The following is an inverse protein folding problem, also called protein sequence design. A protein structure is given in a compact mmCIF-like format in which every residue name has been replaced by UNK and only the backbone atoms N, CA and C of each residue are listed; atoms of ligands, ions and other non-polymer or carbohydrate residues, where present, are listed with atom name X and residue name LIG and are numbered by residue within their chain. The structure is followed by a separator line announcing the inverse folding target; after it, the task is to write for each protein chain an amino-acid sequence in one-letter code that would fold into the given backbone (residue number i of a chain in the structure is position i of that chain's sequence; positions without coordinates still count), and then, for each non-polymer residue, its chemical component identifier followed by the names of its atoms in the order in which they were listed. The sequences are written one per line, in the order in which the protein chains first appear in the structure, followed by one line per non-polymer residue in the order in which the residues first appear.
data_IF_522797377677
#
_entry.id   IF_522797377677
#
_cell.length_a   1.000
_cell.length_b   1.000
_cell.length_c   1.000
_cell.angle_alpha   90.00
_cell.angle_beta   90.00
_cell.angle_gamma   90.00
#
_symmetry.space_group_name_H-M   'P 1'
#
loop_
_entity.id
_entity.type
_entity.pdbx_description
1 polymer ?
#
# COMPACT_ATOMS: atom_id res chain seq x y z
N UNK A 1 -11.22 12.37 1.97
CA UNK A 1 -9.97 13.29 2.35
C UNK A 1 -8.56 11.91 2.48
N UNK A 2 -7.61 12.03 1.58
CA UNK A 2 -6.41 10.96 1.32
C UNK A 2 -6.03 10.79 3.08
N UNK A 3 -5.42 9.34 3.46
CA UNK A 3 -5.00 8.87 4.66
C UNK A 3 -3.79 8.80 4.65
N UNK A 4 -2.60 9.43 5.27
CA UNK A 4 -1.50 8.86 5.20
C UNK A 4 -1.08 7.97 6.18
N UNK A 5 -0.20 7.45 6.33
CA UNK A 5 0.74 7.15 6.94
C UNK A 5 -0.15 5.34 7.36
N UNK A 6 -1.02 5.14 6.77
CA UNK A 6 -2.02 4.02 7.03
C UNK A 6 -1.40 2.43 7.17
N UNK A 7 -1.51 2.36 8.61
CA UNK A 7 -0.92 1.12 8.75
C UNK A 7 -1.58 -0.20 8.76
N UNK A 8 -1.49 -1.28 8.03
CA UNK A 8 -1.94 -2.12 7.08
C UNK A 8 -1.22 -3.76 7.31
N UNK A 9 -1.52 -4.55 8.37
CA UNK A 9 -1.02 -5.76 9.01
C UNK A 9 -0.76 -7.06 7.74
N UNK A 10 0.16 -7.44 7.66
CA UNK A 10 0.13 -8.27 6.44
C UNK A 10 1.05 -9.56 7.34
N UNK A 11 0.89 -11.10 6.58
CA UNK A 11 1.29 -12.25 6.95
C UNK A 11 2.49 -12.25 6.20
N UNK A 12 3.08 -11.70 5.19
CA UNK A 12 4.41 -12.23 4.81
C UNK A 12 5.32 -10.70 4.85
N UNK A 13 6.20 -10.45 5.38
CA UNK A 13 7.89 -9.66 5.36
C UNK A 13 8.13 -9.66 3.91
N UNK A 14 8.79 -8.44 3.25
CA UNK A 14 9.37 -7.94 2.06
C UNK A 14 8.61 -7.01 1.11
N UNK A 15 9.04 -7.17 -0.30
CA UNK A 15 8.31 -6.02 -0.82
C UNK A 15 6.91 -6.15 -1.59
N UNK A 16 6.62 -5.18 -1.16
CA UNK A 16 4.97 -5.04 -1.80
C UNK A 16 4.90 -4.44 -3.00
N UNK A 17 4.74 -4.36 -4.45
CA UNK A 17 4.77 -3.65 -5.39
C UNK A 17 2.60 -3.18 -5.55
N UNK A 18 2.82 -2.49 -5.95
CA UNK A 18 1.49 -1.36 -6.24
C UNK A 18 1.55 -1.79 -7.18
N UNK A 19 0.51 -3.03 -7.57
CA UNK A 19 0.19 -3.82 -9.59
C UNK A 19 -1.41 -2.96 -9.96
N UNK A 20 -2.24 -1.83 -8.84
CA UNK A 20 -2.95 -1.52 -9.61
C UNK A 20 -3.10 0.11 -8.45
N UNK A 21 -3.32 1.20 -9.12
CA UNK A 21 -3.54 2.33 -8.55
C UNK A 21 -4.98 3.10 -8.94
N UNK A 22 -6.26 3.28 -8.37
CA UNK A 22 -7.62 3.66 -9.54
C UNK A 22 -7.27 4.82 -9.08
N UNK A 23 -6.48 5.19 -8.47
CA UNK A 23 -6.39 7.10 -8.39
C UNK A 23 -5.07 7.46 -9.37
N UNK A 24 -4.64 6.50 -9.76
CA UNK A 24 -3.45 7.07 -11.55
C UNK A 24 -4.13 7.77 -11.93
N UNK A 25 -3.06 8.47 -12.67
CA UNK A 25 -3.19 10.23 -13.39
C UNK A 25 -3.50 9.18 -14.85
N UNK A 26 -3.34 8.29 -15.22
CA UNK A 26 -4.26 6.94 -16.11
C UNK A 26 -5.55 7.17 -16.43
N UNK A 27 -5.86 7.41 -14.71
CA UNK A 27 -7.19 7.14 -14.83
C UNK A 27 -7.85 8.46 -14.79
N UNK A 28 -7.15 9.41 -14.72
CA UNK A 28 -7.50 10.89 -14.30
C UNK A 28 -7.77 10.61 -12.96
N UNK A 29 -7.43 10.27 -12.30
CA UNK A 29 -7.10 10.19 -10.74
C UNK A 29 -6.02 11.28 -10.06
N UNK A 30 -5.99 11.58 -9.08
CA UNK A 30 -5.26 12.66 -8.41
C UNK A 30 -3.68 12.00 -8.48
N UNK A 31 -3.32 10.74 -8.92
CA UNK A 31 -1.87 10.28 -8.67
C UNK A 31 -1.24 10.44 -7.74
N UNK A 32 -2.25 9.88 -6.14
CA UNK A 32 -1.45 10.02 -4.81
C UNK A 32 -1.61 8.35 -4.94
N UNK A 33 -0.24 7.66 -3.94
CA UNK A 33 -0.09 6.56 -4.25
C UNK A 33 1.18 6.25 -3.81
N UNK A 34 1.46 4.75 -3.37
CA UNK A 34 2.85 4.56 -2.67
C UNK A 34 4.23 4.17 -3.66
N UNK A 35 4.31 5.09 -4.58
CA UNK A 35 5.34 5.09 -4.98
C UNK A 35 6.05 3.62 -5.81
N UNK A 36 5.22 3.29 -6.07
CA UNK A 36 5.39 1.61 -6.73
C UNK A 36 5.35 0.73 -6.36
N UNK A 37 6.30 0.58 -4.98
CA UNK A 37 6.66 -0.53 -4.11
C UNK A 37 6.74 -0.31 -2.57
N UNK A 38 6.09 -0.66 -1.85
CA UNK A 38 6.44 -1.01 -0.01
C UNK A 38 7.00 -1.72 0.36
N UNK A 39 7.79 -1.25 0.92
CA UNK A 39 8.37 -2.51 1.96
C UNK A 39 7.82 -2.61 3.71
N UNK A 40 7.40 -3.51 4.06
CA UNK A 40 7.10 -4.23 5.19
C UNK A 40 7.89 -3.88 6.28
N UNK A 41 7.44 -3.03 7.54
CA UNK A 41 8.12 -3.20 8.31
C UNK A 41 7.56 -4.00 9.59
N UNK A 42 8.75 -3.78 10.73
CA UNK A 42 8.40 -5.29 11.75
C UNK A 42 8.01 -4.84 13.41
N UNK A 43 6.58 -3.91 12.59
CA UNK A 43 5.34 -2.93 13.23
C UNK A 43 4.24 -3.69 13.69
N UNK A 44 3.76 -4.06 14.46
CA UNK A 44 2.46 -4.85 14.82
C UNK A 44 1.82 -4.51 14.46
N UNK A 45 0.33 -4.97 13.56
CA UNK A 45 -0.94 -4.03 13.36
C UNK A 45 -1.96 -5.68 13.02
N UNK A 46 -3.14 -5.07 13.01
CA UNK A 46 -4.64 -6.30 12.17
C UNK A 46 -4.02 -7.46 13.19
N UNK A 47 -3.52 -7.80 14.16
CA UNK A 47 -2.88 -9.30 14.85
C UNK A 47 -2.21 -9.63 13.98
N UNK A 48 -1.27 -8.75 13.51
CA UNK A 48 0.13 -9.36 13.04
C UNK A 48 1.21 -8.80 13.09
N UNK A 49 2.55 -9.48 12.72
CA UNK A 49 3.91 -9.04 12.88
C UNK A 49 4.47 -8.00 12.32
N UNK A 50 3.91 -8.10 11.24
CA UNK A 50 4.75 -7.31 10.15
C UNK A 50 3.12 -6.63 9.45
N UNK A 51 3.87 -4.96 9.47
CA UNK A 51 2.23 -4.32 8.22
C UNK A 51 3.55 -3.81 7.16
N UNK A 52 2.25 -2.77 6.39
CA UNK A 52 2.65 -1.78 5.36
C UNK A 52 2.41 -0.34 6.11
N UNK A 53 3.12 0.70 5.62
CA UNK A 53 2.75 1.97 5.78
C UNK A 53 2.06 2.58 4.80
N UNK A 54 0.79 2.74 4.58
CA UNK A 54 0.55 3.32 3.00
C UNK A 54 -0.39 4.59 3.02
N UNK A 55 -0.46 5.15 1.65
CA UNK A 55 -0.99 6.61 1.53
C UNK A 55 -2.57 6.01 0.75
N UNK A 56 -3.36 5.86 1.62
CA UNK A 56 -4.40 5.67 0.59
C UNK A 56 -5.52 6.98 -0.21
N UNK A 57 -5.69 6.86 -1.37
CA UNK A 57 -6.36 7.99 -1.99
C UNK A 57 -7.76 8.10 -1.78
N UNK A 58 -8.09 9.29 -2.02
CA UNK A 58 -9.61 9.41 -1.42
C UNK A 58 -10.47 8.47 -2.34
N UNK A 59 -11.48 7.77 -2.11
CA UNK A 59 -12.17 7.04 -3.21
C UNK A 59 -11.90 6.01 -3.64
N UNK A 60 -10.31 5.94 -3.63
CA UNK A 60 -9.30 4.63 -4.60
C UNK A 60 -9.61 2.99 -3.49
N UNK A 61 -8.67 2.11 -4.84
CA UNK A 61 -9.02 0.80 -4.76
C UNK A 61 -7.39 0.60 -4.71
N UNK A 62 -6.08 0.53 -4.22
CA UNK A 62 -5.12 -0.27 -4.24
C UNK A 62 -4.88 -1.63 -4.24
N UNK A 63 -4.17 -2.49 -5.23
CA UNK A 63 -4.24 -3.62 -5.20
C UNK A 63 -2.44 -4.22 -4.97
N UNK A 64 -2.49 -4.52 -3.94
CA UNK A 64 -0.75 -4.69 -3.52
C UNK A 64 0.02 -6.15 -3.84
N UNK A 65 0.67 -6.54 -4.75
CA UNK A 65 1.61 -7.92 -4.99
C UNK A 65 2.68 -8.31 -4.31
N UNK A 66 3.30 -9.06 -3.72
CA UNK A 66 4.15 -8.93 -3.07
C UNK A 66 5.29 -9.26 -4.12
N UNK A 67 6.44 -9.24 -4.26
CA UNK A 67 7.26 -9.70 -5.20
C UNK A 67 7.98 -10.95 -4.50
N UNK A 68 8.08 -11.88 -5.45
CA UNK A 68 8.78 -13.36 -5.04
C UNK A 68 10.32 -12.78 -4.73
N UNK A 69 10.58 -12.90 -3.92
CA UNK A 69 12.62 -13.04 -4.36
C UNK A 69 13.35 -14.14 -5.10
#
# INVERSE_FOLDING_TARGET
MPRHDYRFGINQPGRWREALNTDSMHYHGSNQGNGGVVESDAIASHGREHSLSLTLPPLATIWLVREAQ
#
